data_IF_090617659222
#
_entry.id   IF_090617659222
#
_cell.length_a   1.000
_cell.length_b   1.000
_cell.length_c   1.000
_cell.angle_alpha   90.00
_cell.angle_beta   90.00
_cell.angle_gamma   90.00
#
_symmetry.space_group_name_H-M   'P 1'
#
loop_
_entity.id
_entity.type
_entity.pdbx_description
1 polymer ?
#
# COMPACT_ATOMS: atom_id res chain seq x y z
N UNK A 1 -4.49 39.21 7.63
CA UNK A 1 -5.67 39.15 6.59
C UNK A 1 -4.48 37.47 5.87
N UNK A 2 -3.49 37.70 6.11
CA UNK A 2 -2.42 36.79 5.61
C UNK A 2 -2.70 35.09 6.25
N UNK A 3 -3.18 35.14 7.15
CA UNK A 3 -3.42 34.15 8.37
C UNK A 3 -5.00 33.42 7.66
N UNK A 4 -5.62 33.74 7.21
CA UNK A 4 -6.76 33.84 6.68
C UNK A 4 -6.71 32.87 5.52
N UNK A 5 -5.85 33.38 4.21
CA UNK A 5 -5.93 33.03 2.88
C UNK A 5 -5.06 31.68 3.33
N UNK A 6 -4.26 31.93 3.83
CA UNK A 6 -3.05 30.14 4.43
C UNK A 6 -3.84 29.04 5.04
N UNK A 7 -5.03 29.60 5.44
CA UNK A 7 -5.61 28.32 6.46
C UNK A 7 -6.53 27.68 4.97
N UNK A 8 -7.44 28.76 4.48
CA UNK A 8 -8.32 28.37 3.11
C UNK A 8 -7.18 27.57 2.08
N UNK A 9 -6.12 27.94 1.69
CA UNK A 9 -4.77 27.01 0.80
C UNK A 9 -5.13 25.86 1.37
N UNK A 10 -4.39 25.54 3.03
CA UNK A 10 -4.14 24.26 3.66
C UNK A 10 -5.51 23.19 3.63
N UNK A 11 -6.77 23.98 4.23
CA UNK A 11 -8.27 23.39 4.15
C UNK A 11 -8.56 22.72 3.04
N UNK A 12 -8.04 23.37 1.55
CA UNK A 12 -8.13 22.57 0.07
C UNK A 12 -7.15 21.61 -0.54
N UNK A 13 -5.96 22.00 0.31
CA UNK A 13 -5.48 20.25 -0.04
C UNK A 13 -5.51 19.34 0.72
N UNK A 14 -6.13 19.23 1.90
CA UNK A 14 -6.48 18.16 2.61
C UNK A 14 -7.95 17.32 2.48
N UNK A 15 -8.99 18.53 1.89
CA UNK A 15 -9.60 18.17 0.79
C UNK A 15 -9.51 17.42 -0.07
N UNK A 16 -8.98 18.48 -1.28
CA UNK A 16 -8.06 17.58 -2.54
C UNK A 16 -7.95 16.38 -2.44
N UNK A 17 -6.82 15.75 -1.36
CA UNK A 17 -6.24 14.67 -0.74
C UNK A 17 -7.44 13.57 -0.43
N UNK A 18 -8.45 14.03 0.86
CA UNK A 18 -9.48 13.37 0.58
C UNK A 18 -10.41 12.69 -0.55
N UNK A 19 -10.61 13.24 -1.14
CA UNK A 19 -11.55 13.52 -2.86
C UNK A 19 -10.76 12.44 -3.28
N UNK A 20 -9.33 12.44 -4.05
CA UNK A 20 -8.40 11.50 -4.28
C UNK A 20 -8.27 9.76 -3.75
N UNK A 21 -8.42 9.98 -2.88
CA UNK A 21 -8.30 8.82 -1.78
C UNK A 21 -9.48 8.45 -2.17
N UNK A 22 -10.74 8.99 -1.76
CA UNK A 22 -12.15 8.32 -1.96
C UNK A 22 -12.22 7.88 -3.58
N UNK A 23 -12.20 8.50 -4.24
CA UNK A 23 -12.36 8.37 -5.64
C UNK A 23 -11.61 7.12 -6.31
N UNK A 24 -9.88 7.53 -5.89
CA UNK A 24 -9.36 6.07 -6.11
C UNK A 24 -9.86 4.74 -5.33
N UNK A 25 -9.90 4.76 -3.35
CA UNK A 25 -10.71 3.65 -3.37
C UNK A 25 -11.83 3.12 -3.96
N UNK A 26 -13.05 4.02 -4.50
CA UNK A 26 -14.00 3.79 -5.31
C UNK A 26 -13.79 2.57 -6.82
N UNK A 27 -12.60 3.95 -7.45
CA UNK A 27 -12.37 2.81 -8.83
C UNK A 27 -11.64 1.28 -8.63
N UNK A 28 -11.20 1.59 -7.32
CA UNK A 28 -10.57 0.00 -6.49
C UNK A 28 -11.36 -0.96 -6.27
N UNK A 29 -12.99 -0.80 -5.72
CA UNK A 29 -13.91 -1.55 -5.43
C UNK A 29 -14.80 -1.46 -6.94
N UNK A 30 -14.99 -1.03 -7.73
CA UNK A 30 -15.12 -0.99 -9.00
C UNK A 30 -14.29 -1.98 -9.60
N UNK A 31 -13.24 -1.73 -10.13
CA UNK A 31 -12.64 -2.68 -10.57
C UNK A 31 -12.03 -4.28 -10.06
N UNK A 32 -12.44 -4.61 -8.69
CA UNK A 32 -12.42 -6.24 -7.85
C UNK A 32 -14.04 -6.32 -8.35
N UNK A 33 -15.11 -5.69 -8.52
CA UNK A 33 -16.36 -5.81 -8.79
C UNK A 33 -16.42 -6.51 -10.29
N UNK A 34 -15.91 -5.78 -11.13
CA UNK A 34 -15.52 -6.35 -12.39
C UNK A 34 -14.87 -7.54 -12.77
N UNK A 35 -13.82 -7.50 -12.04
CA UNK A 35 -13.20 -9.03 -11.64
C UNK A 35 -14.01 -10.64 -11.27
N UNK A 36 -15.35 -10.11 -10.57
CA UNK A 36 -15.89 -11.43 -9.79
C UNK A 36 -16.57 -11.20 -10.96
N UNK A 37 -17.15 -10.47 -11.62
CA UNK A 37 -17.97 -10.63 -12.61
C UNK A 37 -17.83 -11.48 -13.73
N UNK A 38 -16.72 -11.09 -13.83
CA UNK A 38 -15.66 -11.85 -15.57
C UNK A 38 -15.17 -13.05 -15.09
N UNK A 39 -14.89 -13.52 -13.96
CA UNK A 39 -14.66 -14.67 -13.53
C UNK A 39 -15.75 -15.84 -13.13
N UNK A 40 -17.00 -15.47 -13.71
CA UNK A 40 -18.42 -16.41 -13.62
C UNK A 40 -18.67 -15.79 -15.06
N UNK A 41 -17.85 -16.42 -16.58
CA UNK A 41 -18.49 -16.33 -17.78
C UNK A 41 -19.74 -17.45 -17.47
N UNK A 42 -21.12 -16.92 -17.87
CA UNK A 42 -22.21 -17.43 -18.39
C UNK A 42 -21.85 -18.91 -19.38
N UNK A 43 -20.68 -19.15 -19.53
CA UNK A 43 -20.30 -20.56 -19.96
C UNK A 43 -19.92 -21.64 -18.88
N UNK A 44 -19.86 -21.07 -17.59
CA UNK A 44 -19.79 -22.16 -16.58
C UNK A 44 -18.24 -22.75 -16.43
N UNK A 45 -17.56 -21.96 -17.03
CA UNK A 45 -16.14 -22.06 -16.53
C UNK A 45 -15.47 -21.00 -15.83
N UNK A 46 -15.15 -21.68 -14.22
CA UNK A 46 -13.96 -20.92 -13.63
C UNK A 46 -12.60 -20.29 -14.41
N UNK A 47 -12.22 -19.29 -13.74
CA UNK A 47 -11.18 -18.53 -14.60
C UNK A 47 -10.72 -18.26 -13.22
N UNK A 48 -9.77 -19.67 -12.57
CA UNK A 48 -9.01 -19.58 -11.63
C UNK A 48 -7.94 -18.55 -11.52
N UNK A 49 -7.40 -18.36 -12.58
CA UNK A 49 -6.07 -17.28 -12.68
C UNK A 49 -6.15 -16.39 -13.12
N UNK A 50 -6.03 -15.35 -12.98
CA UNK A 50 -6.39 -13.73 -13.55
C UNK A 50 -5.71 -13.66 -14.85
N UNK A 51 -4.43 -14.33 -15.39
CA UNK A 51 -3.95 -14.10 -16.47
C UNK A 51 -4.51 -14.96 -17.19
N UNK A 52 -5.14 -16.25 -16.96
CA UNK A 52 -6.22 -17.17 -18.12
C UNK A 52 -7.36 -15.69 -18.24
N UNK A 53 -7.92 -14.93 -17.62
CA UNK A 53 -9.36 -14.20 -17.78
C UNK A 53 -8.59 -13.52 -18.80
N UNK A 54 -7.41 -12.64 -18.21
CA UNK A 54 -6.86 -11.66 -19.22
C UNK A 54 -6.91 -11.87 -20.63
N UNK A 55 -6.34 -12.92 -21.16
CA UNK A 55 -6.37 -13.73 -22.27
C UNK A 55 -7.29 -14.28 -22.61
N UNK A 56 -8.00 -14.39 -21.82
CA UNK A 56 -9.52 -14.83 -22.71
C UNK A 56 -10.46 -13.37 -23.14
N UNK A 57 -10.16 -12.19 -22.12
CA UNK A 57 -10.81 -11.07 -22.70
C UNK A 57 -10.23 -10.19 -23.75
N UNK A 58 -9.06 -10.27 -23.75
CA UNK A 58 -8.01 -9.02 -24.54
C UNK A 58 -7.02 -10.63 -25.57
N UNK A 59 -7.35 -11.38 -25.37
CA UNK A 59 -6.48 -12.03 -26.77
C UNK A 59 -4.77 -12.67 -25.94
N UNK A 60 -4.42 -13.30 -26.70
CA UNK A 60 -3.42 -14.22 -26.32
C UNK A 60 -1.73 -13.81 -26.33
N UNK A 61 -1.77 -12.65 -26.89
CA UNK A 61 -0.62 -11.58 -26.94
C UNK A 61 -1.18 -10.54 -26.01
N UNK A 62 -1.92 -10.01 -26.42
CA UNK A 62 -2.28 -8.55 -25.52
C UNK A 62 -2.38 -8.85 -24.11
N UNK A 63 -3.45 -9.89 -23.99
CA UNK A 63 -3.52 -10.21 -22.44
C UNK A 63 -3.08 -10.45 -21.23
N UNK A 64 -1.64 -11.12 -22.43
CA UNK A 64 -0.20 -11.86 -21.64
C UNK A 64 0.05 -10.52 -21.24
N UNK A 65 0.60 -9.75 -22.45
CA UNK A 65 1.56 -8.50 -22.23
C UNK A 65 0.78 -7.59 -21.04
N UNK A 66 -0.18 -7.03 -20.82
CA UNK A 66 -0.78 -6.20 -20.16
C UNK A 66 -1.23 -7.14 -18.54
N UNK A 67 -1.39 -8.20 -18.30
CA UNK A 67 -1.02 -8.79 -16.99
C UNK A 67 0.19 -8.99 -16.30
N UNK A 68 1.40 -9.56 -17.23
CA UNK A 68 2.56 -10.06 -16.68
C UNK A 68 3.09 -8.17 -16.26
N UNK A 69 3.44 -7.61 -17.14
CA UNK A 69 3.97 -5.96 -17.12
C UNK A 69 3.66 -5.46 -15.64
N UNK A 70 2.25 -4.96 -15.15
CA UNK A 70 1.83 -3.97 -14.27
C UNK A 70 2.27 -5.13 -12.93
N UNK A 71 1.80 -6.50 -12.79
CA UNK A 71 2.53 -7.62 -11.92
C UNK A 71 3.78 -7.62 -11.49
N UNK A 72 4.73 -7.58 -12.59
CA UNK A 72 6.27 -7.33 -12.48
C UNK A 72 6.75 -6.02 -11.71
N UNK A 73 5.94 -4.93 -12.40
CA UNK A 73 6.44 -3.72 -11.81
C UNK A 73 5.41 -3.67 -10.55
N UNK A 74 4.56 -3.74 -10.03
CA UNK A 74 4.09 -3.61 -8.79
C UNK A 74 4.67 -4.53 -8.15
N UNK A 75 5.48 -5.68 -8.05
CA UNK A 75 6.26 -6.47 -7.15
C UNK A 75 7.69 -6.32 -6.87
N UNK A 76 8.36 -6.01 -8.27
CA UNK A 76 10.19 -5.20 -7.86
C UNK A 76 9.30 -3.77 -7.15
N UNK A 77 8.70 -3.07 -7.25
CA UNK A 77 8.44 -2.11 -6.88
C UNK A 77 8.42 -2.25 -5.07
N UNK A 78 7.15 -3.46 -4.83
CA UNK A 78 6.86 -3.56 -3.41
C UNK A 78 8.08 -4.05 -2.51
N UNK A 79 8.93 -5.03 -3.18
CA UNK A 79 10.36 -5.20 -2.80
C UNK A 79 11.07 -4.16 -2.58
N UNK A 80 11.53 -3.37 -3.23
CA UNK A 80 12.00 -2.21 -3.35
C UNK A 80 11.39 -1.46 -1.99
N UNK A 81 10.95 -0.79 -2.04
CA UNK A 81 9.63 0.23 -0.91
C UNK A 81 10.21 -0.59 0.68
N UNK A 82 9.70 -2.54 0.52
CA UNK A 82 9.79 -2.87 2.08
C UNK A 82 11.27 -3.11 2.16
N UNK A 83 12.17 -3.20 1.62
CA UNK A 83 13.76 -2.57 2.16
C UNK A 83 14.26 -1.37 2.37
N UNK A 84 13.47 -0.38 1.52
CA UNK A 84 13.65 1.16 2.23
C UNK A 84 13.32 1.13 3.46
N UNK A 85 11.92 1.08 3.09
CA UNK A 85 11.14 1.04 4.89
C UNK A 85 11.61 0.49 6.17
N UNK A 86 11.68 -1.11 5.77
CA UNK A 86 12.54 -2.07 6.60
C UNK A 86 13.99 -1.42 6.85
N UNK A 87 14.85 -1.27 6.04
CA UNK A 87 16.19 -0.80 6.53
C UNK A 87 16.10 0.54 7.31
N UNK A 88 15.05 1.41 7.23
CA UNK A 88 15.46 2.74 7.62
C UNK A 88 14.36 2.75 9.05
N UNK A 89 13.41 1.82 9.46
CA UNK A 89 13.04 1.14 10.80
C UNK A 89 14.41 0.63 11.33
N UNK A 90 14.70 0.08 10.90
CA UNK A 90 16.02 -1.06 11.87
C UNK A 90 17.36 0.30 12.16
N UNK A 91 17.19 1.03 11.41
CA UNK A 91 18.34 2.60 11.65
C UNK A 91 17.63 2.92 13.07
N UNK A 92 16.43 3.43 12.92
CA UNK A 92 15.60 4.07 14.31
C UNK A 92 16.02 3.08 15.58
N UNK A 93 15.51 1.89 14.96
CA UNK A 93 15.67 0.98 16.48
C UNK A 93 16.75 1.15 16.79
N UNK A 94 17.88 0.26 16.17
CA UNK A 94 19.61 0.68 16.86
C UNK A 94 19.72 1.94 16.91
N UNK A 95 19.22 2.85 16.52
CA UNK A 95 19.62 4.42 17.52
C UNK A 95 18.87 4.45 18.85
N UNK A 96 17.40 4.30 19.03
CA UNK A 96 17.19 3.98 20.11
C UNK A 96 17.94 3.20 21.07
N UNK A 97 17.93 1.99 20.49
CA UNK A 97 18.48 0.95 21.79
C UNK A 97 19.69 1.33 21.99
N UNK A 98 20.65 1.27 20.82
CA UNK A 98 21.89 0.79 21.11
C UNK A 98 22.72 2.34 21.39
N UNK A 99 22.26 3.68 21.25
CA UNK A 99 22.47 4.90 21.23
C UNK A 99 24.12 4.88 20.12
N UNK A 100 24.29 4.15 19.36
CA UNK A 100 25.00 3.81 18.56
C UNK A 100 24.96 5.06 17.25
N UNK A 101 25.75 5.95 17.06
CA UNK A 101 25.42 6.88 16.18
C UNK A 101 26.50 6.49 14.78
N UNK A 102 27.28 5.52 14.65
CA UNK A 102 27.80 4.98 13.67
C UNK A 102 27.63 3.87 12.66
N UNK A 103 26.43 3.64 13.05
CA UNK A 103 25.68 2.56 12.07
C UNK A 103 25.86 3.41 10.92
N UNK A 104 26.34 2.78 9.73
CA UNK A 104 26.33 2.91 8.31
C UNK A 104 24.45 2.80 7.97
N UNK A 105 24.22 3.64 7.21
CA UNK A 105 22.66 3.04 6.61
C UNK A 105 22.66 2.38 5.33
N UNK A 106 23.81 1.89 4.98
CA UNK A 106 23.50 0.54 4.15
C UNK A 106 23.57 -0.59 4.65
N UNK A 107 24.78 -0.84 5.97
CA UNK A 107 24.82 -1.89 6.64
C UNK A 107 23.36 -2.27 7.26
N UNK A 108 22.31 -1.35 7.93
CA UNK A 108 20.82 -1.57 7.90
C UNK A 108 20.17 -2.21 7.02
N UNK A 109 19.88 -1.54 5.57
CA UNK A 109 19.61 -2.27 4.68
C UNK A 109 19.90 -3.75 4.29
N UNK A 110 21.18 -4.26 4.31
CA UNK A 110 21.78 -5.15 3.99
C UNK A 110 21.56 -6.36 5.00
N UNK A 111 21.39 -5.98 6.02
CA UNK A 111 20.81 -6.69 7.45
C UNK A 111 19.44 -7.02 7.10
N UNK A 112 18.76 -5.97 6.69
CA UNK A 112 17.28 -6.04 6.79
C UNK A 112 16.83 -7.03 5.24
N UNK A 113 17.68 -7.06 4.05
CA UNK A 113 17.43 -7.88 3.34
C UNK A 113 17.75 -9.42 3.34
N UNK A 114 19.09 -9.31 3.92
CA UNK A 114 19.15 -11.27 4.65
C UNK A 114 18.45 -11.46 5.72
N UNK A 115 17.99 -10.45 7.29
CA UNK A 115 16.40 -11.21 7.45
C UNK A 115 15.25 -11.35 6.56
N UNK A 116 15.25 -10.75 5.31
CA UNK A 116 13.93 -11.11 4.27
C UNK A 116 14.26 -12.17 3.52
N UNK A 117 15.64 -12.41 2.93
CA UNK A 117 15.89 -13.32 2.36
C UNK A 117 15.35 -14.93 2.93
N UNK A 118 16.12 -14.88 4.48
CA UNK A 118 16.13 -16.19 5.34
C UNK A 118 14.32 -16.26 5.79
N UNK A 119 13.09 -14.99 5.73
CA UNK A 119 11.79 -15.50 5.72
C UNK A 119 11.33 -16.11 4.60
N UNK A 120 11.79 -15.45 3.40
CA UNK A 120 11.43 -15.84 2.29
C UNK A 120 11.83 -17.48 1.78
N UNK A 121 13.06 -17.65 2.77
CA UNK A 121 13.42 -19.38 1.98
C UNK A 121 12.20 -20.57 3.29
N UNK A 122 11.22 -19.89 3.97
CA UNK A 122 10.46 -20.64 4.85
C UNK A 122 9.33 -20.88 4.19
N UNK A 123 9.24 -21.77 3.42
CA UNK A 123 8.10 -22.53 2.71
C UNK A 123 6.96 -22.98 3.20
N UNK A 124 6.72 -22.73 4.22
CA UNK A 124 5.72 -23.39 5.28
C UNK A 124 4.79 -22.29 5.64
N UNK A 125 3.60 -22.61 4.77
CA UNK A 125 3.05 -21.32 4.72
C UNK A 125 1.44 -21.58 6.45
N UNK A 126 2.07 -22.70 7.56
CA UNK A 126 1.83 -22.25 8.18
C UNK A 126 2.51 -21.10 9.18
N UNK A 127 4.22 -20.90 8.87
CA UNK A 127 4.75 -20.23 9.50
C UNK A 127 4.61 -18.63 9.21
N UNK A 128 4.18 -18.51 7.63
CA UNK A 128 3.91 -17.34 7.42
C UNK A 128 2.60 -16.83 8.28
N UNK A 129 2.00 -17.26 8.24
CA UNK A 129 0.64 -16.80 8.66
C UNK A 129 0.66 -16.17 10.05
N UNK A 130 1.81 -16.85 11.29
CA UNK A 130 2.38 -16.10 12.36
C UNK A 130 2.76 -14.73 11.97
N UNK A 131 3.85 -14.24 10.82
CA UNK A 131 4.37 -13.17 10.78
C UNK A 131 3.29 -12.54 10.49
N UNK A 132 1.80 -12.71 9.73
CA UNK A 132 0.91 -12.18 9.15
C UNK A 132 0.05 -11.55 10.49
N UNK A 133 -0.24 -12.51 11.14
CA UNK A 133 -0.82 -12.16 12.96
C UNK A 133 -0.02 -10.99 13.66
N UNK A 134 1.31 -10.98 13.79
CA UNK A 134 2.04 -10.12 14.19
C UNK A 134 2.04 -8.50 13.81
N UNK A 135 2.02 -8.90 12.57
CA UNK A 135 1.85 -7.63 11.48
C UNK A 135 0.48 -7.03 11.95
N UNK A 136 -0.98 -8.00 11.90
CA UNK A 136 -2.02 -6.98 11.80
C UNK A 136 -2.46 -7.04 13.27
N UNK A 137 -1.92 -7.32 14.37
CA UNK A 137 -1.98 -7.08 15.70
C UNK A 137 -0.95 -5.62 16.01
N UNK A 138 0.33 -5.75 15.49
CA UNK A 138 0.66 -4.65 15.31
C UNK A 138 -0.12 -3.28 14.76
N UNK A 139 -0.27 -3.30 13.74
CA UNK A 139 -1.47 -2.31 12.96
C UNK A 139 -2.30 -2.04 13.66
N UNK A 140 -3.40 -2.95 14.25
CA UNK A 140 -4.20 -2.81 15.56
C UNK A 140 -3.67 -1.89 16.55
N UNK A 141 -3.02 -1.88 17.13
CA UNK A 141 -2.04 -1.26 18.31
C UNK A 141 -1.52 0.15 17.55
N UNK A 142 -0.97 0.24 16.39
CA UNK A 142 -0.67 1.87 16.63
C UNK A 142 -1.68 2.35 15.85
N UNK A 143 -2.54 2.12 15.29
CA UNK A 143 -4.13 2.78 14.61
C UNK A 143 -4.36 3.53 15.65
N UNK A 144 -5.11 2.48 17.10
CA UNK A 144 -5.21 2.28 18.26
C UNK A 144 -4.51 4.01 18.87
N UNK A 145 -3.90 3.71 19.17
CA UNK A 145 -2.65 4.51 19.36
C UNK A 145 -2.55 6.16 18.81
N UNK A 146 -2.66 5.65 17.84
CA UNK A 146 -2.67 7.54 16.54
C UNK A 146 -4.51 7.92 17.11
N UNK A 147 -5.28 7.25 17.00
CA UNK A 147 -6.68 7.41 17.55
C UNK A 147 -6.79 8.24 19.24
N UNK A 148 -6.10 7.40 20.13
CA UNK A 148 -5.96 7.69 21.25
C UNK A 148 -5.23 8.81 21.77
N UNK A 149 -4.53 9.26 20.73
CA UNK A 149 -3.61 10.54 21.00
C UNK A 149 -3.63 11.73 20.39
N UNK A 150 -4.62 11.21 19.33
CA UNK A 150 -5.84 12.15 18.56
C UNK A 150 -6.71 12.58 19.70
N UNK A 151 -7.20 11.95 20.25
CA UNK A 151 -8.19 12.23 20.90
C UNK A 151 -7.82 12.94 22.84
N UNK A 152 -6.76 12.49 23.36
CA UNK A 152 -6.07 12.55 24.56
C UNK A 152 -5.71 13.74 24.32
N UNK A 153 -5.19 14.17 23.71
CA UNK A 153 -4.48 15.54 22.96
C UNK A 153 -4.72 16.95 22.19
N UNK A 154 -6.04 16.91 22.00
CA UNK A 154 -6.81 17.47 21.40
C UNK A 154 -6.17 18.54 20.03
N UNK A 155 -6.46 19.40 20.11
CA UNK A 155 -6.05 20.20 18.87
C UNK A 155 -4.74 21.45 19.29
N UNK A 156 -3.78 20.96 18.80
CA UNK A 156 -2.42 21.41 19.46
C UNK A 156 -2.24 22.84 18.69
N UNK A 157 -2.54 23.69 19.55
CA UNK A 157 -2.43 25.45 19.38
C UNK A 157 -1.78 26.06 18.91
N UNK A 158 -0.95 26.27 17.31
CA UNK A 158 0.01 26.87 17.19
C UNK A 158 0.68 26.54 15.91
N UNK A 159 0.21 25.24 15.64
CA UNK A 159 0.74 24.60 14.22
C UNK A 159 0.35 25.24 13.05
N UNK A 160 0.74 25.47 12.41
CA UNK A 160 0.12 26.24 11.28
C UNK A 160 0.50 25.22 9.69
N UNK A 161 -0.50 24.71 9.67
CA UNK A 161 -0.75 23.68 8.33
C UNK A 161 -0.47 24.52 7.13
N UNK A 162 0.36 25.42 6.96
CA UNK A 162 0.38 25.92 5.65
C UNK A 162 1.50 25.10 4.80
N UNK A 163 1.17 24.64 3.80
CA UNK A 163 2.11 23.84 3.16
C UNK A 163 3.49 25.07 2.59
N UNK A 164 4.99 24.71 3.21
CA UNK A 164 5.72 24.90 2.71
C UNK A 164 5.96 25.99 1.40
N UNK A 165 5.96 27.66 1.56
CA UNK A 165 6.48 28.24 0.24
C UNK A 165 6.77 27.49 -0.74
N UNK A 166 7.02 26.79 -1.57
CA UNK A 166 7.57 26.09 -2.64
C UNK A 166 7.91 27.26 -3.74
N UNK A 167 9.07 27.67 -3.77
CA UNK A 167 10.25 28.56 -4.78
C UNK A 167 9.45 28.34 -6.22
N UNK A 168 9.56 27.66 -6.47
CA UNK A 168 9.25 27.43 -7.60
C UNK A 168 8.28 26.22 -8.43
N UNK A 169 7.74 26.59 -9.58
CA UNK A 169 6.57 25.78 -9.91
C UNK A 169 6.72 24.05 -10.68
N UNK A 170 8.46 23.96 -10.54
CA UNK A 170 8.53 22.66 -11.03
C UNK A 170 8.71 21.81 -9.52
N UNK A 171 8.75 22.48 -8.43
CA UNK A 171 8.86 22.15 -7.20
C UNK A 171 7.66 21.60 -6.46
N UNK A 172 6.69 22.15 -6.54
CA UNK A 172 5.18 22.79 -6.60
C UNK A 172 4.55 21.37 -7.63
N UNK A 173 4.91 21.25 -8.67
CA UNK A 173 4.66 20.15 -9.62
C UNK A 173 4.99 18.63 -9.18
N UNK A 174 6.43 18.55 -8.57
CA UNK A 174 7.12 17.68 -7.93
C UNK A 174 6.51 16.85 -6.62
N UNK A 175 6.24 18.14 -6.13
CA UNK A 175 5.40 18.01 -4.66
C UNK A 175 3.88 17.09 -4.75
N UNK A 176 3.17 17.52 -5.96
CA UNK A 176 1.66 16.83 -6.54
C UNK A 176 1.59 15.68 -6.84
N UNK A 177 2.99 15.52 -7.50
CA UNK A 177 2.82 13.88 -8.66
C UNK A 177 3.44 12.75 -7.19
N UNK A 178 4.55 13.32 -6.07
CA UNK A 178 5.44 12.32 -5.26
C UNK A 178 4.27 12.31 -4.14
N UNK A 179 3.16 13.30 -4.08
CA UNK A 179 1.91 13.50 -2.84
C UNK A 179 0.85 12.23 -3.88
N UNK A 180 0.62 12.25 -5.03
CA UNK A 180 0.08 11.13 -5.86
C UNK A 180 0.55 9.78 -5.53
N UNK A 181 1.41 9.88 -6.06
CA UNK A 181 2.53 8.70 -6.01
C UNK A 181 2.37 7.70 -4.78
N UNK A 182 2.25 8.66 -3.67
CA UNK A 182 1.82 8.05 -2.35
C UNK A 182 0.88 7.41 -2.23
N UNK A 183 -0.23 8.21 -2.59
CA UNK A 183 -1.40 7.63 -2.24
C UNK A 183 -1.60 6.23 -3.58
N UNK A 184 -0.89 6.25 -4.94
CA UNK A 184 -1.23 5.24 -5.42
C UNK A 184 -0.61 3.83 -4.39
N UNK A 185 0.30 4.32 -3.95
CA UNK A 185 1.41 3.03 -3.20
C UNK A 185 0.37 2.96 -2.14
N UNK A 186 -0.20 3.74 -1.74
CA UNK A 186 -1.13 2.93 -0.06
C UNK A 186 -2.01 1.87 -0.45
N UNK A 187 -2.53 2.41 -2.06
CA UNK A 187 -4.11 1.93 -2.81
C UNK A 187 -3.09 0.40 -3.26
N UNK A 188 -1.75 -0.18 -3.02
CA UNK A 188 -1.51 -1.14 -3.51
C UNK A 188 -1.44 -2.58 -2.36
N UNK A 189 -2.57 -3.17 -2.74
CA UNK A 189 -2.77 -4.07 -2.04
C UNK A 189 -3.86 -5.30 -3.50
N UNK A 190 -4.12 -5.21 -4.39
CA UNK A 190 -5.31 -5.25 -5.05
C UNK A 190 -4.73 -7.13 -5.70
N UNK A 191 -3.20 -7.19 -6.07
CA UNK A 191 -2.83 -8.55 -6.67
C UNK A 191 -2.90 -9.76 -5.87
N UNK A 192 -2.98 -9.64 -4.10
CA UNK A 192 -2.95 -10.71 -3.18
C UNK A 192 -4.77 -10.71 -2.83
N UNK A 193 -5.54 -9.58 -3.03
CA UNK A 193 -6.98 -9.55 -3.15
C UNK A 193 -7.54 -10.52 -3.81
N UNK A 194 -7.09 -10.89 -5.14
CA UNK A 194 -7.68 -11.49 -5.99
C UNK A 194 -7.44 -12.70 -5.98
N UNK A 195 -5.60 -13.26 -5.60
CA UNK A 195 -5.32 -14.38 -5.25
C UNK A 195 -6.43 -15.21 -3.52
N UNK A 196 -6.22 -14.27 -2.92
CA UNK A 196 -7.47 -14.73 -1.54
C UNK A 196 -8.69 -14.67 -1.78
N UNK A 197 -9.06 -13.58 -2.79
CA UNK A 197 -10.69 -13.88 -2.73
C UNK A 197 -10.75 -15.28 -3.73
N UNK A 198 -10.27 -15.45 -4.64
CA UNK A 198 -10.43 -16.50 -5.41
C UNK A 198 -10.40 -17.70 -4.06
N UNK A 199 -9.94 -18.00 -3.04
CA UNK A 199 -10.20 -18.88 -2.24
C UNK A 199 -10.92 -18.26 -1.05
N UNK A 200 -10.91 -17.37 -0.68
CA UNK A 200 -12.59 -17.11 0.13
C UNK A 200 -14.10 -17.15 -0.01
N UNK A 201 -13.88 -16.31 -1.20
CA UNK A 201 -15.19 -16.62 -2.04
C UNK A 201 -15.48 -18.10 -2.96
N UNK A 202 -14.87 -18.98 -3.11
CA UNK A 202 -15.04 -20.30 -3.25
C UNK A 202 -15.13 -21.35 -1.83
N UNK A 203 -15.13 -20.80 -0.86
CA UNK A 203 -15.19 -21.42 0.29
C UNK A 203 -16.49 -20.96 0.77
N UNK A 204 -17.00 -19.93 0.60
CA UNK A 204 -18.80 -19.67 0.69
C UNK A 204 -19.82 -19.73 0.00
N UNK A 205 -19.06 -20.21 -1.18
CA UNK A 205 -20.10 -20.78 -2.46
C UNK A 205 -20.17 -22.55 -2.12
N UNK A 206 -18.75 -22.82 -1.76
CA UNK A 206 -18.82 -24.62 -1.35
C UNK A 206 -19.73 -24.67 -0.13
N UNK A 207 -20.19 -23.54 0.74
CA UNK A 207 -20.89 -24.16 2.43
C UNK A 207 -22.65 -23.67 1.50
N UNK A 208 -22.80 -23.14 0.05
CA UNK A 208 -23.81 -23.01 -0.08
C UNK A 208 -24.50 -23.79 -1.42
N UNK A 209 -23.87 -25.04 -1.09
CA UNK A 209 -24.16 -26.42 -2.01
C UNK A 209 -24.42 -27.58 -1.22
#
# INVERSE_FOLDING_TARGET
METSCAITSANQFWALGIICLSLAFAWQLYTAWLLVHLHESDTGIRYSRYLHLAITAFGPKLGKLLTIFPVMYLSGGTCAQLIIIGGGTMKLFLKAVCDVNSVTGTECFLLFVCMAIVVAQFPNLNSIAWVSLIGATTAIAYSTLIWGLLIGKGRPSGISYNPPEMESNMDRFGGVLNSVGIIFLAFKGHNVILEIQVSVLAIFYFLKV
#
